data_IF_588450787920
#
_entry.id   IF_588450787920
#
_cell.length_a   1.000
_cell.length_b   1.000
_cell.length_c   1.000
_cell.angle_alpha   90.00
_cell.angle_beta   90.00
_cell.angle_gamma   90.00
#
_symmetry.space_group_name_H-M   'P 1'
#
loop_
_entity.id
_entity.type
_entity.pdbx_description
1 polymer ?
#
# COMPACT_ATOMS: atom_id res chain seq x y z
N UNK A 1 13.05 63.50 20.79
CA UNK A 1 13.88 62.74 20.48
C UNK A 1 13.69 61.16 19.76
N UNK A 2 13.94 61.08 18.76
CA UNK A 2 13.84 60.27 18.22
C UNK A 2 14.27 58.70 18.53
N UNK A 3 13.75 58.08 18.59
CA UNK A 3 14.32 56.51 18.88
C UNK A 3 14.09 55.45 17.72
N UNK A 4 15.01 55.01 17.38
CA UNK A 4 15.04 53.86 16.35
C UNK A 4 14.83 52.99 16.17
N UNK A 5 13.44 52.27 15.44
CA UNK A 5 13.57 51.06 15.11
C UNK A 5 14.46 49.85 15.39
N UNK A 6 14.28 48.88 16.32
CA UNK A 6 14.20 47.58 15.22
C UNK A 6 13.08 46.23 15.63
N UNK A 7 12.70 46.35 14.46
CA UNK A 7 11.49 45.10 14.13
C UNK A 7 12.59 43.84 14.09
N UNK A 8 12.19 42.98 14.92
CA UNK A 8 13.19 41.56 14.76
C UNK A 8 12.04 40.81 14.12
N UNK A 9 12.15 40.92 12.64
CA UNK A 9 10.54 39.84 12.16
C UNK A 9 11.96 38.57 12.09
N UNK A 10 11.12 38.00 12.85
CA UNK A 10 12.00 36.31 13.22
C UNK A 10 11.06 35.77 12.38
N UNK A 11 11.98 35.72 11.20
CA UNK A 11 11.49 34.89 9.96
C UNK A 11 11.35 33.48 10.79
N UNK A 12 10.63 32.74 11.24
CA UNK A 12 10.53 31.16 11.50
C UNK A 12 10.59 30.55 10.03
N UNK A 13 11.05 30.50 9.21
CA UNK A 13 11.35 29.72 8.48
C UNK A 13 11.96 28.10 8.76
N UNK A 14 10.81 27.73 9.64
CA UNK A 14 11.09 26.12 9.89
C UNK A 14 10.26 25.51 8.46
N UNK A 15 11.11 24.61 8.11
CA UNK A 15 11.11 24.51 6.73
C UNK A 15 10.09 23.49 6.76
N UNK A 16 9.24 23.64 5.58
CA UNK A 16 8.35 22.56 5.81
C UNK A 16 8.89 21.09 5.31
N UNK A 17 8.86 20.60 6.66
CA UNK A 17 9.62 18.88 6.26
C UNK A 17 8.27 18.57 6.28
N UNK A 18 7.94 18.04 5.14
CA UNK A 18 7.00 17.36 4.34
C UNK A 18 6.79 15.75 4.29
N UNK A 19 6.52 14.98 5.42
CA UNK A 19 7.14 13.57 5.71
C UNK A 19 6.09 12.78 4.65
N UNK A 20 6.38 12.23 3.03
CA UNK A 20 5.04 11.62 2.83
C UNK A 20 4.03 12.67 2.41
N UNK A 21 3.91 13.02 1.53
CA UNK A 21 2.86 13.61 0.98
C UNK A 21 2.26 12.26 0.24
N UNK A 22 1.20 11.86 0.59
CA UNK A 22 0.55 10.60 -0.24
C UNK A 22 0.59 10.43 -1.21
N UNK A 23 1.25 9.84 -2.12
CA UNK A 23 1.32 10.02 -3.30
C UNK A 23 0.57 10.47 -4.27
N UNK A 24 0.45 11.28 -5.06
CA UNK A 24 -0.63 12.05 -5.59
C UNK A 24 -1.20 11.35 -6.53
N UNK A 25 -3.07 11.12 -6.10
CA UNK A 25 -3.42 10.42 -7.10
C UNK A 25 -4.44 10.69 -8.45
N UNK A 26 -4.49 10.60 -9.35
CA UNK A 26 -5.26 10.97 -10.83
C UNK A 26 -6.38 10.56 -10.76
N UNK A 27 -7.15 9.17 -10.33
CA UNK A 27 -8.06 9.31 -10.14
C UNK A 27 -8.62 7.89 -9.44
N UNK A 28 -9.63 7.83 -8.24
CA UNK A 28 -9.87 6.21 -7.63
C UNK A 28 -11.12 5.60 -7.65
N UNK A 29 -11.24 4.26 -7.44
CA UNK A 29 -12.87 3.81 -7.77
C UNK A 29 -12.69 2.96 -5.99
N UNK A 30 -13.75 3.72 -5.39
CA UNK A 30 -14.43 2.95 -3.77
C UNK A 30 -14.89 1.54 -4.52
N UNK A 31 -14.66 0.94 -3.65
CA UNK A 31 -14.96 -0.23 -2.96
C UNK A 31 -15.51 -0.52 -1.13
N UNK A 32 -16.94 -1.41 -0.90
CA UNK A 32 -17.40 -1.27 0.15
C UNK A 32 -16.13 -2.62 1.17
N UNK A 33 -15.70 -2.23 2.21
CA UNK A 33 -15.32 -3.64 2.62
C UNK A 33 -13.37 -2.89 3.03
N UNK A 34 -12.83 -3.27 3.48
CA UNK A 34 -11.57 -2.93 3.42
C UNK A 34 -10.65 -3.91 2.86
N UNK A 35 -9.28 -3.43 2.40
CA UNK A 35 -8.80 -3.67 1.40
C UNK A 35 -8.00 -4.83 1.51
N UNK A 36 -8.42 -5.99 1.94
CA UNK A 36 -7.92 -7.01 2.08
C UNK A 36 -9.30 -8.04 1.45
N UNK A 37 -10.49 -7.42 1.80
CA UNK A 37 -11.48 -7.89 0.59
C UNK A 37 -11.34 -7.87 -0.57
N UNK A 38 -11.16 -6.54 -1.07
CA UNK A 38 -10.40 -5.70 -2.11
C UNK A 38 -9.00 -6.37 -3.36
N UNK A 39 -8.30 -6.88 -2.14
CA UNK A 39 -7.03 -7.77 -2.79
C UNK A 39 -7.67 -9.17 -2.77
N UNK A 40 -8.55 -9.44 -2.13
CA UNK A 40 -8.97 -10.85 -2.28
C UNK A 40 -9.69 -10.66 -3.62
N UNK A 41 -10.50 -10.00 -4.14
CA UNK A 41 -11.47 -10.07 -5.25
C UNK A 41 -10.26 -9.65 -6.50
N UNK A 42 -9.20 -8.74 -6.33
CA UNK A 42 -8.57 -8.47 -6.83
C UNK A 42 -7.39 -9.58 -7.73
N UNK A 43 -7.23 -10.38 -6.63
CA UNK A 43 -5.93 -11.86 -7.18
C UNK A 43 -6.86 -12.62 -7.41
N UNK A 44 -7.94 -13.02 -7.07
CA UNK A 44 -9.38 -14.21 -7.87
C UNK A 44 -9.50 -13.91 -9.46
N UNK A 45 -9.31 -12.56 -9.68
CA UNK A 45 -9.60 -12.48 -11.20
C UNK A 45 -8.07 -12.71 -11.79
N UNK A 46 -8.38 -13.44 -13.00
CA UNK A 46 -7.49 -13.44 -14.04
C UNK A 46 -7.05 -11.76 -14.80
N UNK A 47 -6.65 -11.04 -13.71
CA UNK A 47 -6.23 -9.61 -14.14
C UNK A 47 -4.76 -10.02 -15.15
N UNK A 48 -4.57 -9.17 -16.20
CA UNK A 48 -3.33 -9.46 -17.07
C UNK A 48 -2.43 -7.56 -16.65
N UNK A 49 -1.89 -8.01 -15.30
CA UNK A 49 -1.32 -6.93 -14.95
C UNK A 49 0.10 -7.42 -14.22
N UNK A 50 1.79 -6.72 -14.54
CA UNK A 50 2.52 -7.08 -13.89
C UNK A 50 2.84 -6.10 -12.70
N UNK A 51 3.37 -6.84 -11.48
CA UNK A 51 3.84 -6.03 -10.11
C UNK A 51 5.24 -5.52 -10.72
N UNK A 52 5.04 -3.81 -10.02
CA UNK A 52 6.28 -3.45 -10.27
C UNK A 52 7.84 -3.86 -9.50
N UNK A 53 8.31 -4.16 -10.29
CA UNK A 53 9.69 -5.01 -9.05
C UNK A 53 10.43 -3.55 -8.60
N UNK A 54 9.82 -4.04 -7.03
CA UNK A 54 9.93 -2.82 -5.76
C UNK A 54 11.40 -2.97 -5.66
N UNK A 55 11.94 -2.01 -6.78
CA UNK A 55 13.57 -1.48 -6.67
C UNK A 55 14.02 -0.53 -5.09
N UNK A 56 12.84 0.30 -4.98
CA UNK A 56 12.58 1.20 -3.82
C UNK A 56 11.67 -0.01 -2.86
N UNK A 57 12.26 -0.42 -2.07
CA UNK A 57 11.88 -1.52 -0.87
C UNK A 57 11.33 -0.71 0.12
N UNK A 58 10.89 0.44 -0.11
CA UNK A 58 10.13 1.32 1.27
C UNK A 58 8.30 1.48 0.41
N UNK A 59 8.44 1.37 -1.17
CA UNK A 59 6.77 1.96 -2.12
C UNK A 59 6.00 0.99 -1.98
N UNK A 60 5.00 0.79 -1.57
CA UNK A 60 4.01 0.48 -1.74
C UNK A 60 3.80 -0.43 -3.20
N UNK A 61 3.68 -1.80 -3.38
CA UNK A 61 3.01 -2.96 -4.39
C UNK A 61 2.57 -1.86 -5.44
N UNK A 62 2.68 -1.73 -6.27
CA UNK A 62 2.25 -1.33 -7.72
C UNK A 62 1.88 -2.49 -8.83
N UNK A 63 0.47 -2.22 -9.11
CA UNK A 63 0.20 -2.77 -10.05
C UNK A 63 0.36 -2.31 -11.54
N UNK A 64 0.98 -2.46 -12.22
CA UNK A 64 1.22 -2.05 -13.78
C UNK A 64 0.24 -2.64 -14.77
N UNK A 65 -0.67 -2.26 -15.45
CA UNK A 65 -1.66 -2.33 -16.21
C UNK A 65 -1.39 -1.77 -17.67
N UNK A 66 -1.11 -2.58 -18.53
CA UNK A 66 -1.18 -1.93 -20.26
C UNK A 66 -2.47 -2.65 -21.13
N UNK A 67 -2.99 -1.47 -21.30
CA UNK A 67 -5.00 -1.46 -21.77
C UNK A 67 -4.47 -0.87 -23.54
N UNK A 68 -4.28 -1.82 -24.23
CA UNK A 68 -4.73 -1.72 -25.93
C UNK A 68 -5.91 -1.68 -26.25
N UNK A 69 -5.75 -0.38 -27.17
CA UNK A 69 -7.46 -0.28 -27.92
C UNK A 69 -6.51 0.37 -29.04
N UNK A 70 -7.45 0.42 -30.47
CA UNK A 70 -7.11 -0.01 -31.68
C UNK A 70 -6.03 0.33 -32.08
N UNK A 71 -6.14 2.09 -31.59
CA UNK A 71 -4.94 3.38 -32.06
C UNK A 71 -4.13 3.61 -30.50
N UNK A 72 -4.21 2.47 -29.32
CA UNK A 72 -3.97 3.99 -28.30
C UNK A 72 -3.64 2.70 -27.29
N UNK A 73 -2.32 3.14 -26.83
CA UNK A 73 -1.76 2.27 -25.58
C UNK A 73 -1.64 2.91 -24.13
N UNK A 74 -2.42 2.53 -23.30
CA UNK A 74 -2.81 3.47 -22.00
C UNK A 74 -2.15 1.74 -21.22
N UNK A 75 -0.57 2.78 -20.27
CA UNK A 75 -0.20 1.85 -19.14
C UNK A 75 -0.88 2.88 -17.76
N UNK A 76 -1.40 1.81 -17.13
CA UNK A 76 -1.74 2.42 -15.81
C UNK A 76 -0.57 1.94 -14.63
N UNK A 77 -0.83 2.95 -13.61
CA UNK A 77 0.23 2.38 -12.50
C UNK A 77 -0.89 2.31 -10.91
N UNK A 78 -1.20 1.75 -10.66
CA UNK A 78 -2.28 1.28 -9.83
C UNK A 78 -1.77 0.69 -8.49
N UNK A 79 -2.35 1.39 -7.65
CA UNK A 79 -1.69 0.68 -5.88
C UNK A 79 -3.46 -0.23 -5.44
N UNK A 80 -3.77 -0.20 -4.24
CA UNK A 80 -4.77 -0.96 -3.76
C UNK A 80 -4.53 -0.56 -2.40
N UNK A 81 -5.26 0.91 -1.51
CA UNK A 81 -5.29 1.55 -0.32
C UNK A 81 -6.82 1.01 0.39
N UNK A 82 -6.55 1.07 1.70
CA UNK A 82 -7.66 1.24 2.76
C UNK A 82 -7.63 2.31 2.89
N UNK A 83 -9.22 2.91 3.58
CA UNK A 83 -9.18 3.91 3.64
C UNK A 83 -8.56 4.87 5.12
N UNK A 84 -8.35 4.04 5.56
CA UNK A 84 -6.99 4.19 7.23
C UNK A 84 -5.79 3.29 6.94
N UNK A 85 -4.88 3.78 6.80
CA UNK A 85 -3.33 2.61 7.04
C UNK A 85 -3.45 2.08 8.39
N UNK A 86 -2.94 0.88 8.38
CA UNK A 86 -2.42 -0.15 9.31
C UNK A 86 -1.29 0.30 10.24
N UNK A 87 -0.35 1.55 9.35
CA UNK A 87 0.87 2.22 9.74
C UNK A 87 0.08 3.39 10.98
N UNK A 88 -0.88 4.20 10.44
CA UNK A 88 -1.21 5.05 11.33
C UNK A 88 -2.16 4.50 12.30
N UNK A 89 -2.98 3.77 12.30
CA UNK A 89 -3.85 2.42 13.68
C UNK A 89 -2.19 2.31 14.52
N UNK A 90 -1.84 2.30 14.21
CA UNK A 90 -0.52 1.44 15.10
C UNK A 90 0.57 2.69 15.97
N UNK A 91 0.89 3.20 14.96
CA UNK A 91 1.55 4.64 15.34
C UNK A 91 0.44 5.69 16.45
N UNK A 92 -0.70 5.78 16.04
CA UNK A 92 -1.90 6.11 16.86
C UNK A 92 -2.62 5.38 18.40
N UNK A 93 -2.29 3.90 18.06
CA UNK A 93 -3.00 3.50 19.12
C UNK A 93 -4.50 3.63 18.65
N UNK A 94 -5.00 3.61 17.52
CA UNK A 94 -6.39 4.12 16.96
C UNK A 94 -7.13 2.79 16.83
N UNK A 95 -8.19 2.97 17.00
CA UNK A 95 -9.16 1.55 15.98
C UNK A 95 -9.47 2.03 14.79
N UNK A 96 -9.80 0.68 14.33
CA UNK A 96 -10.18 0.90 12.59
C UNK A 96 -11.63 1.65 12.58
N UNK A 97 -11.78 2.69 11.81
CA UNK A 97 -13.01 3.31 11.83
C UNK A 97 -13.69 3.24 10.42
N UNK A 98 -13.06 2.91 9.67
CA UNK A 98 -13.78 2.95 7.94
C UNK A 98 -13.72 1.33 7.21
N UNK A 99 -14.54 1.56 6.68
CA UNK A 99 -15.10 -0.49 5.83
C UNK A 99 -14.90 0.25 4.45
N UNK A 100 -14.36 0.85 3.92
CA UNK A 100 -13.94 1.33 2.59
C UNK A 100 -12.34 1.12 1.82
N UNK A 101 -11.78 0.35 0.52
CA UNK A 101 -11.09 -0.04 -0.13
C UNK A 101 -11.25 0.97 -1.55
N UNK A 102 -9.87 0.98 -1.55
CA UNK A 102 -10.03 1.81 -3.21
C UNK A 102 -8.88 1.59 -4.30
N UNK A 103 -9.23 0.79 -5.35
CA UNK A 103 -7.92 1.12 -6.06
C UNK A 103 -7.85 2.31 -6.83
N UNK A 104 -6.47 2.64 -6.84
CA UNK A 104 -5.27 4.19 -7.08
C UNK A 104 -4.93 4.36 -7.81
N UNK A 105 -5.44 5.02 -8.93
CA UNK A 105 -4.75 5.06 -10.09
C UNK A 105 -3.77 6.55 -9.70
N UNK A 106 -2.10 6.09 -9.56
CA UNK A 106 -0.66 7.09 -9.41
C UNK A 106 -0.89 7.85 -10.65
N UNK A 107 -0.56 7.23 -11.57
CA UNK A 107 -0.43 7.98 -12.89
C UNK A 107 -0.65 6.64 -14.04
N UNK A 108 -1.17 7.14 -15.05
CA UNK A 108 -1.66 6.81 -16.71
C UNK A 108 -0.31 7.42 -17.49
N UNK A 109 0.14 6.45 -18.37
CA UNK A 109 0.65 7.07 -19.83
C UNK A 109 0.34 6.20 -21.25
N UNK A 110 0.09 7.80 -21.66
CA UNK A 110 -0.76 7.00 -23.32
C UNK A 110 0.73 7.47 -24.38
N UNK A 111 0.23 7.05 -25.42
CA UNK A 111 0.69 7.27 -26.81
C UNK A 111 -0.22 8.57 -27.72
N UNK A 112 -1.39 9.25 -27.32
CA UNK A 112 -2.07 9.80 -27.97
C UNK A 112 -1.97 11.20 -27.15
N UNK A 113 -1.51 12.13 -28.67
CA UNK A 113 -1.76 13.34 -28.18
C UNK A 113 -2.56 14.47 -26.87
N UNK A 114 -3.84 13.57 -26.76
CA UNK A 114 -4.72 14.68 -26.15
C UNK A 114 -5.67 12.96 -25.56
N UNK A 115 -5.25 12.71 -24.46
CA UNK A 115 -5.79 11.56 -23.91
C UNK A 115 -7.04 12.33 -22.20
N UNK A 116 -8.17 12.63 -22.14
CA UNK A 116 -8.33 12.99 -20.94
C UNK A 116 -8.33 12.20 -19.90
N UNK A 117 -8.43 12.52 -18.36
CA UNK A 117 -8.45 11.66 -17.25
C UNK A 117 -9.76 11.16 -17.35
N UNK A 118 -11.25 12.07 -17.90
CA UNK A 118 -12.14 11.05 -17.79
C UNK A 118 -12.51 10.20 -18.59
N UNK A 119 -11.80 10.31 -20.22
CA UNK A 119 -11.56 8.61 -21.19
C UNK A 119 -10.50 7.81 -20.26
N UNK A 120 -9.73 8.16 -19.79
CA UNK A 120 -8.55 7.17 -19.16
C UNK A 120 -9.50 6.55 -17.87
N UNK A 121 -10.11 7.09 -17.07
CA UNK A 121 -11.19 6.61 -16.06
C UNK A 121 -12.14 5.34 -16.72
N UNK A 122 -12.71 5.97 -17.72
CA UNK A 122 -14.10 5.26 -18.39
C UNK A 122 -13.41 4.12 -19.10
N UNK A 123 -12.00 3.82 -19.66
CA UNK A 123 -11.78 2.89 -20.43
C UNK A 123 -10.68 1.98 -18.77
N UNK A 124 -10.29 2.16 -17.90
CA UNK A 124 -10.00 1.29 -17.26
C UNK A 124 -11.19 0.58 -16.12
N UNK A 125 -11.85 1.51 -16.11
CA UNK A 125 -13.37 1.22 -15.31
C UNK A 125 -13.86 0.07 -16.17
N UNK A 126 -14.25 0.19 -17.33
CA UNK A 126 -14.54 -0.68 -18.64
C UNK A 126 -13.69 -2.06 -18.32
N UNK A 127 -12.29 -2.01 -18.59
CA UNK A 127 -11.55 -3.26 -18.83
C UNK A 127 -11.05 -3.67 -17.07
N UNK A 128 -10.92 -3.13 -16.21
CA UNK A 128 -10.16 -3.82 -15.08
C UNK A 128 -11.62 -3.44 -13.61
N UNK A 129 -11.74 -2.30 -13.47
CA UNK A 129 -12.66 -2.28 -12.59
C UNK A 129 -14.20 -3.08 -11.74
N UNK A 130 -15.08 -2.99 -13.58
CA UNK A 130 -15.87 -3.94 -13.70
C UNK A 130 -15.76 -5.22 -13.31
N UNK A 131 -14.74 -6.24 -13.43
CA UNK A 131 -14.37 -7.42 -13.46
C UNK A 131 -14.35 -7.60 -11.89
N UNK A 132 -13.41 -6.66 -11.27
CA UNK A 132 -12.96 -6.62 -9.73
C UNK A 132 -14.40 -6.60 -8.97
N UNK A 133 -15.33 -5.58 -8.83
CA UNK A 133 -16.70 -5.52 -8.87
C UNK A 133 -17.12 -7.10 -9.10
N UNK A 134 -17.35 -7.64 -9.97
CA UNK A 134 -18.29 -8.57 -9.87
C UNK A 134 -18.03 -9.98 -9.33
N UNK A 135 -16.67 -10.10 -8.81
CA UNK A 135 -16.07 -10.83 -7.59
C UNK A 135 -15.83 -10.65 -6.39
N UNK A 136 -16.11 -8.57 -6.44
CA UNK A 136 -15.80 -8.30 -4.65
C UNK A 136 -17.72 -8.71 -4.25
N UNK A 137 -18.10 -8.58 -5.40
CA UNK A 137 -20.10 -8.66 -4.18
C UNK A 137 -19.68 -10.34 -3.25
N UNK A 138 -19.02 -11.34 -4.14
CA UNK A 138 -18.88 -12.74 -3.66
C UNK A 138 -18.18 -13.05 -3.06
N UNK A 139 -17.25 -12.34 -2.17
CA UNK A 139 -16.44 -12.17 -1.32
C UNK A 139 -16.72 -11.84 -0.28
N UNK A 140 -16.91 -12.96 0.60
CA UNK A 140 -17.76 -13.03 2.14
C UNK A 140 -17.25 -12.73 3.15
N UNK A 141 -15.77 -12.37 2.77
CA UNK A 141 -14.30 -12.43 3.76
C UNK A 141 -14.95 -11.31 4.86
N UNK A 142 -14.98 -11.35 6.14
CA UNK A 142 -14.67 -10.87 7.58
C UNK A 142 -13.17 -10.83 7.80
N UNK A 143 -12.75 -10.11 8.28
CA UNK A 143 -11.11 -9.72 8.46
C UNK A 143 -11.18 -9.29 9.76
N UNK A 144 -10.45 -9.61 10.55
CA UNK A 144 -10.20 -9.50 11.98
C UNK A 144 -8.26 -9.50 12.39
N UNK A 145 -7.53 -8.35 13.08
CA UNK A 145 -6.36 -8.30 13.47
C UNK A 145 -6.31 -8.20 15.01
N UNK A 146 -4.68 -8.64 15.16
CA UNK A 146 -4.28 -8.66 16.14
C UNK A 146 -3.05 -7.78 16.71
N UNK A 147 -3.07 -6.71 17.20
CA UNK A 147 -1.94 -5.89 17.39
C UNK A 147 -1.11 -6.18 18.74
N UNK A 148 -0.17 -6.88 18.28
CA UNK A 148 1.23 -7.26 18.88
C UNK A 148 2.24 -6.25 19.28
N UNK A 149 2.06 -5.78 20.61
CA UNK A 149 3.48 -5.15 20.85
C UNK A 149 4.49 -5.78 21.69
N UNK A 150 5.69 -6.09 20.62
CA UNK A 150 6.77 -6.67 21.26
C UNK A 150 7.70 -6.34 22.02
N UNK A 151 8.02 -4.85 21.49
CA UNK A 151 9.08 -3.91 22.51
C UNK A 151 8.65 -2.57 22.24
N UNK A 152 8.98 -1.81 23.09
CA UNK A 152 8.28 -0.31 23.25
C UNK A 152 8.56 0.43 21.74
N UNK A 153 9.36 0.03 20.79
CA UNK A 153 9.43 0.92 19.26
C UNK A 153 9.13 -0.39 18.39
N UNK A 154 8.54 -1.28 18.86
CA UNK A 154 7.94 -2.64 17.93
C UNK A 154 7.03 -2.83 17.97
N UNK A 155 6.16 -3.50 16.82
CA UNK A 155 4.69 -3.87 16.56
C UNK A 155 3.91 -4.54 15.48
N UNK A 156 3.59 -5.90 15.61
CA UNK A 156 2.82 -6.61 15.00
C UNK A 156 1.33 -6.32 14.84
N UNK A 157 1.42 -6.57 13.40
CA UNK A 157 -0.25 -6.88 13.11
C UNK A 157 -0.43 -7.62 12.23
N UNK A 158 -1.28 -8.34 13.01
CA UNK A 158 -1.76 -10.00 12.63
C UNK A 158 -3.01 -9.73 11.31
N UNK A 159 -2.91 -9.49 10.36
CA UNK A 159 -4.56 -9.57 9.56
C UNK A 159 -4.76 -11.16 9.30
N UNK A 160 -6.23 -11.82 9.84
CA UNK A 160 -6.74 -12.72 10.08
C UNK A 160 -7.88 -12.71 9.69
N UNK A 161 -8.03 -14.03 8.57
CA UNK A 161 -9.35 -14.20 7.88
C UNK A 161 -10.83 -15.36 8.66
N UNK A 162 -11.41 -15.03 8.49
CA UNK A 162 -12.65 -15.76 9.01
C UNK A 162 -12.35 -16.81 9.69
N UNK A 163 -11.76 -17.76 9.31
CA UNK A 163 -11.13 -18.92 10.37
C UNK A 163 -10.02 -19.15 11.16
N UNK A 164 -9.88 -17.31 11.32
CA UNK A 164 -8.93 -16.65 12.59
C UNK A 164 -7.26 -17.54 11.96
N UNK A 165 -7.10 -18.01 10.48
CA UNK A 165 -5.87 -18.08 10.39
C UNK A 165 -5.21 -16.68 9.57
N UNK A 166 -4.11 -16.61 9.39
CA UNK A 166 -3.13 -15.92 9.21
C UNK A 166 -3.46 -15.34 7.79
N UNK A 167 -3.75 -14.58 7.38
CA UNK A 167 -3.62 -13.49 5.99
C UNK A 167 -3.04 -12.82 5.71
N UNK A 168 -2.54 -12.11 6.59
CA UNK A 168 -1.43 -11.19 6.35
C UNK A 168 -0.62 -10.88 7.69
N UNK A 169 0.83 -10.21 7.71
CA UNK A 169 1.40 -9.89 8.69
C UNK A 169 2.07 -8.30 8.38
N UNK A 170 1.81 -7.81 9.19
CA UNK A 170 2.64 -6.30 8.71
C UNK A 170 3.64 -6.36 10.81
N UNK A 171 4.92 -5.50 10.08
CA UNK A 171 5.88 -5.37 11.28
C UNK A 171 6.19 -4.03 11.22
N UNK A 172 6.17 -3.15 12.37
CA UNK A 172 6.12 -1.82 12.49
C UNK A 172 7.35 -1.86 13.33
N UNK A 173 9.02 -0.97 12.87
CA UNK A 173 9.92 -0.57 13.71
C UNK A 173 9.23 0.67 14.31
N UNK A 174 9.15 1.74 15.45
CA UNK A 174 9.51 2.59 15.83
C UNK A 174 10.72 3.15 16.18
N UNK A 175 11.56 2.85 15.81
CA UNK A 175 13.09 3.35 16.57
C UNK A 175 12.93 4.26 16.37
N UNK A 176 13.32 5.69 17.57
CA UNK A 176 13.59 7.01 17.39
C UNK A 176 15.25 6.89 17.54
N UNK A 177 16.12 5.90 17.23
CA UNK A 177 17.39 5.88 17.67
C UNK A 177 17.99 4.13 16.99
N UNK A 178 17.81 4.04 15.98
CA UNK A 178 18.41 3.19 15.18
C UNK A 178 19.67 1.74 15.53
N UNK A 179 19.56 1.70 17.40
CA UNK A 179 20.35 0.81 18.08
C UNK A 179 19.96 -0.87 18.35
N UNK A 180 18.58 -1.33 17.79
CA UNK A 180 18.23 -2.90 18.51
C UNK A 180 17.66 -3.07 17.56
N UNK A 181 17.94 -2.95 15.71
CA UNK A 181 17.28 -3.51 14.87
C UNK A 181 18.65 -4.38 13.72
N UNK A 182 19.77 -4.58 14.50
CA UNK A 182 20.75 -5.48 13.43
C UNK A 182 20.02 -6.64 13.43
N UNK A 183 20.11 -7.36 12.14
CA UNK A 183 19.55 -8.76 11.77
C UNK A 183 18.26 -9.51 12.10
N UNK A 184 16.98 -8.24 12.20
CA UNK A 184 15.87 -8.75 12.11
C UNK A 184 15.30 -9.19 10.79
N UNK A 185 15.03 -10.67 10.34
CA UNK A 185 14.02 -11.31 9.18
C UNK A 185 12.37 -11.04 9.67
N UNK A 186 11.83 -10.75 9.03
CA UNK A 186 10.36 -10.65 9.07
C UNK A 186 9.93 -11.30 7.53
N UNK A 187 8.69 -12.63 8.08
CA UNK A 187 7.99 -12.98 7.03
C UNK A 187 6.83 -13.07 6.64
N UNK A 188 6.23 -12.34 5.40
CA UNK A 188 4.93 -12.19 5.90
C UNK A 188 4.41 -13.07 4.63
N UNK A 189 2.81 -13.41 5.01
CA UNK A 189 2.44 -15.01 3.49
C UNK A 189 1.32 -13.66 2.72
N UNK A 190 1.05 -14.28 1.76
CA UNK A 190 0.35 -13.76 0.81
C UNK A 190 -0.43 -14.77 -0.18
N UNK A 191 -1.15 -15.55 0.24
CA UNK A 191 -2.14 -16.72 -0.33
C UNK A 191 -0.75 -17.61 0.19
N UNK A 192 -0.76 -18.32 -1.42
CA UNK A 192 1.06 -19.62 -1.19
C UNK A 192 2.14 -19.55 -0.47
N UNK A 193 2.08 -18.50 -0.59
CA UNK A 193 3.90 -17.26 -0.66
C UNK A 193 4.06 -16.47 0.37
N UNK A 194 5.48 -17.25 0.27
CA UNK A 194 5.91 -16.15 1.41
C UNK A 194 6.46 -15.16 0.90
N UNK A 195 7.21 -13.79 1.52
CA UNK A 195 7.57 -12.80 1.75
C UNK A 195 8.28 -12.53 2.49
N UNK A 196 9.89 -12.78 2.47
CA UNK A 196 11.21 -12.51 3.43
C UNK A 196 11.21 -11.00 2.96
N UNK A 197 11.28 -9.96 4.17
CA UNK A 197 11.62 -8.93 4.56
C UNK A 197 13.10 -8.89 5.45
N UNK A 198 13.95 -8.49 4.73
CA UNK A 198 15.58 -8.28 5.56
C UNK A 198 15.68 -6.75 5.43
N UNK A 199 16.42 -6.52 7.06
CA UNK A 199 16.98 -5.59 7.00
C UNK A 199 18.46 -5.47 7.36
N UNK A 200 19.15 -4.43 6.42
CA UNK A 200 20.49 -4.01 7.20
C UNK A 200 20.84 -2.82 7.76
N UNK A 201 21.91 -3.17 8.51
CA UNK A 201 22.52 -2.26 9.92
C UNK A 201 22.35 -0.92 9.22
N UNK A 202 22.52 -0.27 7.83
CA UNK A 202 22.67 0.83 7.34
C UNK A 202 20.97 1.48 7.37
N UNK A 203 19.99 0.58 7.37
CA UNK A 203 19.00 1.11 6.53
C UNK A 203 17.77 1.07 7.86
N UNK A 204 16.87 2.53 7.82
CA UNK A 204 15.80 2.84 9.00
C UNK A 204 14.33 1.69 8.66
N UNK A 205 14.54 1.36 7.63
CA UNK A 205 13.36 0.26 7.14
C UNK A 205 13.62 -1.29 6.85
N UNK A 206 12.80 -1.94 6.56
CA UNK A 206 12.84 -3.15 6.10
C UNK A 206 12.28 -3.28 4.98
N UNK A 207 13.09 -3.68 3.79
CA UNK A 207 13.08 -3.93 2.72
C UNK A 207 12.91 -5.92 2.03
N UNK A 208 11.94 -5.75 0.94
CA UNK A 208 11.81 -7.17 0.55
C UNK A 208 12.82 -7.60 0.22
N UNK A 209 13.18 -8.87 0.26
CA UNK A 209 14.65 -9.99 0.44
C UNK A 209 13.65 -10.83 -0.55
N UNK A 210 12.60 -11.65 -0.55
CA UNK A 210 12.49 -12.82 -1.61
C UNK A 210 10.78 -12.77 -1.25
N UNK A 211 10.21 -12.97 -2.68
CA UNK A 211 8.77 -13.97 -2.81
C UNK A 211 9.03 -15.26 -2.97
N UNK A 212 8.82 -15.97 -2.10
CA UNK A 212 8.76 -17.67 -2.56
C UNK A 212 7.16 -17.56 -2.61
N UNK A 213 6.73 -18.80 -3.75
CA UNK A 213 5.52 -19.41 -3.74
C UNK A 213 5.65 -21.01 -3.21
N UNK A 214 5.09 -21.12 -2.31
CA UNK A 214 4.65 -22.69 -1.96
C UNK A 214 3.59 -23.61 -3.16
N UNK A 215 4.35 -24.02 -4.13
CA UNK A 215 3.18 -24.90 -4.63
C UNK A 215 3.11 -26.19 -3.42
N UNK A 216 1.56 -26.58 -3.61
CA UNK A 216 1.01 -27.14 -2.52
C UNK A 216 1.56 -28.57 -1.86
N UNK A 217 2.56 -28.66 -1.91
CA UNK A 217 3.69 -30.22 -1.25
C UNK A 217 4.57 -29.81 -0.19
N UNK A 218 4.90 -28.66 0.17
CA UNK A 218 6.41 -28.33 0.84
C UNK A 218 6.10 -27.67 2.35
N UNK A 219 4.93 -28.62 2.98
CA UNK A 219 4.84 -28.30 4.56
C UNK A 219 5.12 -29.82 4.66
N UNK A 220 6.76 -29.98 4.86
CA UNK A 220 7.20 -31.14 5.61
C UNK A 220 7.80 -30.38 6.48
#
# INVERSE_FOLDING_TARGET
>A
MKQITCYILLIFMIGCYVPNDEPGSKFSFGFSGRVEKLEDAFFNMELNYTENNLKDLQAFQEYLFKIQKHDTIIDYEVTLNDCQSIHALVKWNANWNCDSSYVVVREFKHNLDTLSIKKAKEIFNTAIIHKIRQTHSSVSSEYTWNIKRIRKDSVIVDVLNQENKLRKRHFFSFDPIGKSIENKKTVSFIGDSAIIYTKMASQRFMYLESKKTFHKNDYE
#
